data_IF_214112906940
#
_entry.id   IF_214112906940
#
_cell.length_a   1.000
_cell.length_b   1.000
_cell.length_c   1.000
_cell.angle_alpha   90.00
_cell.angle_beta   90.00
_cell.angle_gamma   90.00
#
_symmetry.space_group_name_H-M   'P 1'
#
loop_
_entity.id
_entity.type
_entity.pdbx_description
1 polymer ?
#
# COMPACT_ATOMS: atom_id res chain seq x y z
N UNK A 1 -0.37 -13.36 -10.58
CA UNK A 1 0.50 -14.10 -9.14
C UNK A 1 0.61 -13.10 -8.13
N UNK A 2 -0.63 -12.89 -7.45
CA UNK A 2 -0.90 -12.05 -6.18
C UNK A 2 -0.32 -12.58 -4.58
N UNK A 3 0.27 -12.21 -4.20
CA UNK A 3 1.11 -12.17 -2.88
C UNK A 3 0.10 -11.29 -1.72
N UNK A 4 -0.30 -12.29 -1.21
CA UNK A 4 -1.51 -11.74 0.03
C UNK A 4 -0.32 -11.49 1.67
N UNK A 5 0.23 -10.23 1.25
CA UNK A 5 1.26 -9.77 2.47
C UNK A 5 0.41 -9.79 3.78
N UNK A 6 -0.94 -9.58 4.33
CA UNK A 6 -1.41 -9.38 5.31
C UNK A 6 -0.92 -10.28 6.15
N UNK A 7 -0.50 -11.60 6.28
CA UNK A 7 0.15 -12.64 6.97
C UNK A 7 1.39 -11.71 7.26
N UNK A 8 1.97 -11.12 7.15
CA UNK A 8 3.40 -10.28 7.52
C UNK A 8 3.17 -9.37 8.07
N UNK A 9 2.09 -8.67 8.50
CA UNK A 9 1.88 -7.58 9.31
C UNK A 9 1.26 -7.94 10.84
N UNK A 10 1.67 -9.02 11.93
CA UNK A 10 0.77 -8.72 13.14
C UNK A 10 0.21 -7.61 13.66
N UNK A 11 -1.34 -7.72 13.04
CA UNK A 11 -1.67 -6.30 14.06
C UNK A 11 -2.50 -5.45 12.92
N UNK A 12 -2.89 -5.93 11.98
CA UNK A 12 -3.57 -5.49 10.53
C UNK A 12 -4.75 -4.86 11.36
N UNK A 13 -4.83 -3.74 11.51
CA UNK A 13 -6.81 -3.68 11.05
C UNK A 13 -7.72 -4.45 10.16
N UNK A 14 -8.62 -4.51 10.86
CA UNK A 14 -9.53 -4.96 9.79
C UNK A 14 -10.01 -4.00 8.19
N UNK A 15 -10.00 -4.38 7.47
CA UNK A 15 -10.19 -4.01 6.40
C UNK A 15 -11.30 -3.13 6.27
N UNK A 16 -12.00 -1.69 5.90
CA UNK A 16 -12.29 -1.27 5.95
C UNK A 16 -13.37 -0.65 4.31
N UNK A 17 -15.02 -1.34 4.72
CA UNK A 17 -15.56 -0.68 3.05
C UNK A 17 -15.77 0.38 2.75
N UNK A 18 -15.29 0.97 2.05
CA UNK A 18 -15.66 1.81 1.23
C UNK A 18 -17.34 2.25 1.30
N UNK A 19 -17.97 3.31 1.84
CA UNK A 19 -18.98 3.58 1.64
C UNK A 19 -19.87 4.81 2.87
N UNK A 20 -21.07 5.22 2.73
CA UNK A 20 -21.21 6.54 3.72
C UNK A 20 -21.10 6.26 5.30
N UNK A 21 -21.21 5.46 5.38
CA UNK A 21 -21.24 4.81 7.03
C UNK A 21 -19.93 4.65 7.62
N UNK A 22 -18.34 4.70 6.45
CA UNK A 22 -17.42 4.54 6.65
C UNK A 22 -16.07 5.99 6.63
N UNK A 23 -16.85 6.71 6.13
CA UNK A 23 -16.68 8.19 5.59
C UNK A 23 -15.79 9.17 6.36
N UNK A 24 -16.70 9.21 7.28
CA UNK A 24 -15.56 9.68 8.77
C UNK A 24 -14.86 9.16 9.11
N UNK A 25 -14.50 8.01 9.44
CA UNK A 25 -13.17 7.08 9.66
C UNK A 25 -12.07 7.10 8.90
N UNK A 26 -12.92 7.16 7.29
CA UNK A 26 -11.58 7.21 6.34
C UNK A 26 -10.87 8.75 6.24
N UNK A 27 -11.89 9.71 6.66
CA UNK A 27 -11.28 10.88 6.51
C UNK A 27 -10.15 11.51 7.33
N UNK A 28 -10.43 10.62 8.96
CA UNK A 28 -9.60 10.43 10.36
C UNK A 28 -8.50 10.08 10.03
N UNK A 29 -8.47 8.80 9.10
CA UNK A 29 -7.49 8.52 8.37
C UNK A 29 -6.60 9.23 7.76
N UNK A 30 -6.74 9.97 6.69
CA UNK A 30 -6.29 10.35 5.22
C UNK A 30 -6.01 11.76 6.17
N UNK A 31 -6.66 12.11 7.58
CA UNK A 31 -5.30 13.59 8.36
C UNK A 31 -4.58 13.27 8.55
N UNK A 32 -4.22 12.03 8.79
CA UNK A 32 -2.35 11.47 9.29
C UNK A 32 -1.99 10.70 8.70
N UNK A 33 -2.67 10.46 7.47
CA UNK A 33 -2.01 9.64 6.29
C UNK A 33 -0.60 10.69 5.69
N UNK A 34 0.38 9.35 5.90
CA UNK A 34 1.94 9.75 5.49
C UNK A 34 1.77 9.42 3.72
N UNK A 35 1.70 8.34 3.63
CA UNK A 35 0.86 8.12 2.24
C UNK A 35 -0.25 6.78 2.35
N UNK A 36 -0.55 6.81 0.67
CA UNK A 36 -1.37 5.88 0.53
C UNK A 36 -0.70 5.03 -0.67
N UNK A 37 -1.27 3.83 -0.64
CA UNK A 37 -0.67 2.56 -1.55
C UNK A 37 -2.32 2.37 -2.43
N UNK A 38 -2.64 2.03 -4.31
CA UNK A 38 -3.61 1.89 -4.19
C UNK A 38 -3.37 0.64 -5.21
N UNK A 39 -4.14 -0.38 -5.05
CA UNK A 39 -3.87 -1.59 -5.70
C UNK A 39 -5.02 -2.46 -6.17
N UNK A 40 -5.28 -3.94 -6.31
CA UNK A 40 -6.50 -4.82 -6.81
C UNK A 40 -5.65 -6.04 -5.88
N UNK A 41 -6.82 -6.92 -5.24
CA UNK A 41 -7.11 -8.07 -4.70
C UNK A 41 -7.91 -8.59 -5.40
N UNK A 42 -7.72 -10.04 -5.63
CA UNK A 42 -8.87 -10.77 -6.12
C UNK A 42 -9.61 -10.02 -7.07
N UNK A 43 -9.44 -9.34 -8.06
CA UNK A 43 -10.50 -8.12 -8.83
C UNK A 43 -10.83 -7.23 -8.18
N UNK A 44 -10.85 -7.12 -6.68
CA UNK A 44 -11.42 -5.88 -6.29
C UNK A 44 -10.33 -4.51 -5.90
N UNK A 45 -10.51 -3.21 -5.90
CA UNK A 45 -9.61 -2.43 -6.08
C UNK A 45 -9.52 -2.14 -4.08
N UNK A 46 -8.95 -1.92 -4.03
CA UNK A 46 -8.22 -1.30 -2.44
C UNK A 46 -7.15 -0.02 -2.25
N UNK A 47 -7.39 0.79 -1.36
CA UNK A 47 -6.23 1.37 -0.89
C UNK A 47 -5.70 1.02 0.15
N UNK A 48 -4.59 1.07 0.27
CA UNK A 48 -3.75 0.62 1.63
C UNK A 48 -3.32 2.55 2.37
N UNK A 49 -3.46 2.80 2.97
CA UNK A 49 -3.96 4.25 3.96
C UNK A 49 -2.84 3.72 5.01
N UNK A 50 -1.83 4.43 4.60
CA UNK A 50 -0.72 4.37 6.05
C UNK A 50 -0.53 5.60 7.03
N UNK A 51 -0.52 4.98 7.97
CA UNK A 51 -0.75 5.85 9.22
C UNK A 51 -0.06 5.25 10.21
N UNK A 52 1.09 6.00 10.29
CA UNK A 52 2.07 5.87 11.63
C UNK A 52 2.97 4.44 11.67
N UNK A 53 3.11 4.13 10.05
CA UNK A 53 3.57 2.80 9.68
C UNK A 53 2.84 1.75 9.73
N UNK A 54 1.36 1.76 10.41
CA UNK A 54 0.71 0.77 10.48
C UNK A 54 -0.88 0.66 8.60
N UNK A 55 -0.65 0.05 8.02
CA UNK A 55 -1.83 -0.14 6.89
C UNK A 55 -2.82 -0.02 7.07
N UNK A 56 -3.69 1.04 6.91
CA UNK A 56 -5.14 0.51 6.96
C UNK A 56 -5.93 0.16 5.50
N UNK A 57 -6.58 -0.71 5.72
CA UNK A 57 -6.79 -1.36 4.03
C UNK A 57 -8.28 -0.64 3.81
N UNK A 58 -8.89 0.23 2.57
CA UNK A 58 -10.26 0.55 2.46
C UNK A 58 -10.39 -0.48 1.41
N UNK A 59 -11.07 -1.05 0.78
CA UNK A 59 -11.70 -1.59 0.03
C UNK A 59 -13.25 -0.93 -0.96
N UNK A 60 -13.29 -1.66 -2.26
CA UNK A 60 -14.61 -0.98 -3.20
C UNK A 60 -15.10 -1.96 -3.63
N UNK A 61 -16.35 -1.84 -3.85
CA UNK A 61 -16.67 -2.67 -4.47
C UNK A 61 -17.13 -2.03 -5.82
N UNK A 62 -16.44 -0.90 -6.50
CA UNK A 62 -16.45 -0.04 -7.40
C UNK A 62 -16.13 0.32 -7.67
N UNK A 63 -15.07 0.30 -9.40
CA UNK A 63 -14.35 1.44 -9.40
C UNK A 63 -14.53 3.40 -9.64
N UNK A 64 -15.53 3.49 -9.68
CA UNK A 64 -16.12 4.59 -9.66
C UNK A 64 -15.99 5.39 -8.12
N UNK A 65 -16.01 4.24 -7.15
CA UNK A 65 -15.92 4.40 -5.13
C UNK A 65 -14.55 4.97 -5.60
N UNK A 66 -13.32 4.05 -6.07
CA UNK A 66 -12.15 4.30 -5.83
C UNK A 66 -11.56 5.65 -6.55
N UNK A 67 -12.18 6.35 -7.68
CA UNK A 67 -12.14 7.31 -8.17
C UNK A 67 -11.94 8.78 -7.09
N UNK A 68 -13.35 8.59 -6.56
CA UNK A 68 -13.79 9.77 -5.51
C UNK A 68 -12.69 9.42 -4.51
N UNK A 69 -12.18 8.11 -3.61
CA UNK A 69 -11.14 8.23 -2.99
C UNK A 69 -9.80 8.94 -3.08
N UNK A 70 -9.46 8.43 -4.42
CA UNK A 70 -8.47 9.04 -5.36
C UNK A 70 -8.33 10.47 -5.39
N UNK A 71 -9.37 11.43 -5.60
CA UNK A 71 -9.57 12.68 -5.88
C UNK A 71 -9.32 13.32 -4.39
N UNK A 72 -9.90 12.80 -3.15
CA UNK A 72 -9.60 13.15 -2.58
C UNK A 72 -7.87 13.35 -1.22
N UNK A 73 -8.03 12.09 -1.50
CA UNK A 73 -6.38 11.61 -1.57
C UNK A 73 -5.11 12.63 -2.16
N UNK A 74 -5.87 12.92 -3.58
CA UNK A 74 -4.78 14.35 -4.47
C UNK A 74 -5.28 15.57 -3.72
N UNK A 75 -6.31 15.64 -3.39
CA UNK A 75 -6.61 17.06 -2.84
C UNK A 75 -5.97 17.63 -1.78
N UNK A 76 -5.87 16.57 -0.80
CA UNK A 76 -5.02 16.95 0.32
C UNK A 76 -3.23 16.73 -0.06
N UNK A 77 -2.88 16.39 -1.15
CA UNK A 77 -1.61 16.39 -1.41
C UNK A 77 -1.04 15.00 -0.55
N UNK A 78 -1.15 14.41 -0.42
CA UNK A 78 -0.68 12.86 -0.04
C UNK A 78 -0.22 12.24 -1.15
N UNK A 79 1.07 11.56 -0.59
CA UNK A 79 1.69 10.93 -2.22
C UNK A 79 1.20 8.97 -1.81
N UNK A 80 0.77 9.06 -3.73
CA UNK A 80 -0.20 7.70 -3.93
C UNK A 80 0.76 7.45 -4.52
N UNK A 81 0.90 5.89 -4.23
CA UNK A 81 1.93 5.24 -4.71
C UNK A 81 1.37 3.71 -5.30
N UNK A 82 1.80 3.12 -6.41
CA UNK A 82 1.49 2.13 -7.49
C UNK A 82 1.36 1.12 -6.59
N UNK A 83 0.77 -0.03 -6.22
CA UNK A 83 1.60 -1.12 -5.24
C UNK A 83 2.59 -2.33 -6.35
N UNK A 84 2.29 -1.99 -7.42
CA UNK A 84 3.15 -2.64 -8.43
C UNK A 84 4.58 -1.60 -8.67
N UNK A 85 4.61 -0.36 -8.59
CA UNK A 85 5.78 0.41 -8.11
C UNK A 85 6.81 -0.11 -6.61
N UNK A 86 5.68 -0.02 -5.31
CA UNK A 86 6.39 -0.46 -4.64
C UNK A 86 7.23 -1.66 -4.49
N UNK A 87 6.60 -2.85 -4.82
CA UNK A 87 6.83 -4.51 -5.43
C UNK A 87 8.43 -3.82 -6.10
N UNK A 88 8.48 -3.46 -7.16
CA UNK A 88 9.74 -3.12 -8.30
C UNK A 88 10.76 -2.72 -7.76
N UNK A 89 10.27 -1.45 -6.39
CA UNK A 89 11.62 -1.03 -5.85
C UNK A 89 12.34 -1.82 -4.47
N UNK A 90 11.32 -2.77 -3.84
CA UNK A 90 11.59 -4.12 -3.02
C UNK A 90 12.36 -4.75 -3.91
N UNK A 91 11.51 -5.60 -4.95
CA UNK A 91 12.94 -6.15 -5.37
C UNK A 91 14.56 -5.91 -6.08
N UNK A 92 13.93 -4.63 -6.81
CA UNK A 92 15.73 -3.83 -7.20
C UNK A 92 16.44 -3.81 -5.78
N UNK A 93 15.90 -3.36 -4.66
CA UNK A 93 17.05 -3.49 -3.65
C UNK A 93 17.27 -4.72 -3.38
N UNK A 94 16.73 -5.45 -3.10
CA UNK A 94 16.75 -6.96 -2.84
C UNK A 94 18.16 -7.23 -3.57
N UNK A 95 17.89 -7.30 -4.97
CA UNK A 95 18.86 -7.68 -6.21
C UNK A 95 19.87 -7.02 -5.93
N UNK A 96 20.17 -5.77 -5.98
CA UNK A 96 21.36 -5.11 -5.35
C UNK A 96 22.34 -5.41 -4.22
N UNK A 97 21.75 -5.77 -3.06
CA UNK A 97 22.01 -6.78 -1.68
C UNK A 97 22.49 -8.03 -2.35
N UNK A 98 21.54 -8.85 -2.82
CA UNK A 98 22.83 -10.08 -3.10
C UNK A 98 23.87 -10.00 -4.40
N UNK A 99 23.77 -8.58 -5.24
CA UNK A 99 24.81 -9.33 -6.06
C UNK A 99 26.24 -8.23 -5.57
N UNK A 100 25.70 -7.38 -4.29
CA UNK A 100 27.02 -7.13 -3.40
C UNK A 100 27.32 -7.76 -2.91
N UNK A 101 26.55 -9.03 -2.00
CA UNK A 101 26.84 -10.27 -1.03
C UNK A 101 27.63 -11.11 -2.18
N UNK A 102 27.25 -11.31 -3.54
CA UNK A 102 27.88 -12.24 -4.38
C UNK A 102 29.52 -12.00 -5.05
N UNK A 103 29.60 -10.78 -4.86
CA UNK A 103 30.83 -9.73 -5.38
C UNK A 103 31.80 -9.93 -4.01
N UNK A 104 31.27 -9.77 -3.07
CA UNK A 104 31.81 -9.42 -1.38
C UNK A 104 32.49 -10.97 -1.42
N UNK A 105 31.68 -12.70 -1.61
CA UNK A 105 32.53 -13.60 -1.97
C UNK A 105 33.11 -13.86 -2.18
N UNK A 106 33.08 -13.20 -3.76
CA UNK A 106 33.81 -13.53 -4.55
C UNK A 106 35.49 -12.90 -4.65
N UNK A 107 35.63 -11.61 -4.39
CA UNK A 107 36.54 -10.54 -3.88
C UNK A 107 37.05 -11.44 -2.30
N UNK A 108 36.50 -12.08 -1.47
CA UNK A 108 37.40 -12.79 -0.23
C UNK A 108 38.55 -13.44 -0.72
N UNK A 109 39.58 -13.71 -0.67
CA UNK A 109 40.89 -14.69 -0.63
C UNK A 109 40.44 -15.88 -0.37
#
# INVERSE_FOLDING_TARGET
>A
MYIDYQHLFPGSAPSLRFGPATTSSIDGLLAQAKGCVVGRQRGRPFVDINVEGAPHRVEFDRDADLGLLLARIEARGIPLHRDREVIAAVLGIGAVLILAIALAIWLRP
#
